data_IF_219292871055
#
_entry.id   IF_219292871055
#
_cell.length_a   1.000
_cell.length_b   1.000
_cell.length_c   1.000
_cell.angle_alpha   90.00
_cell.angle_beta   90.00
_cell.angle_gamma   90.00
#
_symmetry.space_group_name_H-M   'P 1'
#
loop_
_entity.id
_entity.type
_entity.pdbx_description
1 polymer ?
#
# COMPACT_ATOMS: atom_id res chain seq x y z
N UNK A 1 -9.93 0.67 -34.18
CA UNK A 1 -9.43 1.59 -35.37
C UNK A 1 -8.92 2.65 -35.12
N UNK A 2 -7.37 2.89 -35.60
CA UNK A 2 -6.84 4.14 -35.41
C UNK A 2 -7.39 4.72 -36.91
N UNK A 3 -8.35 5.74 -37.12
CA UNK A 3 -8.84 5.83 -38.99
C UNK A 3 -8.33 7.25 -39.34
N UNK A 4 -7.45 7.78 -38.39
CA UNK A 4 -7.45 9.67 -38.26
C UNK A 4 -5.58 9.45 -38.14
N UNK A 5 -4.54 8.75 -38.81
CA UNK A 5 -3.22 8.84 -38.97
C UNK A 5 -2.53 8.49 -40.40
N UNK A 6 -2.14 9.96 -40.73
CA UNK A 6 -1.72 9.74 -41.73
C UNK A 6 -0.27 8.72 -42.06
N UNK A 7 -0.69 8.07 -43.03
CA UNK A 7 0.46 6.85 -43.72
C UNK A 7 1.57 7.18 -43.78
N UNK A 8 2.19 8.33 -43.73
CA UNK A 8 3.51 8.73 -43.58
C UNK A 8 4.35 9.18 -41.64
N UNK A 9 3.02 9.40 -41.02
CA UNK A 9 3.47 9.61 -39.72
C UNK A 9 3.36 7.70 -38.98
N UNK A 10 3.02 6.88 -39.35
CA UNK A 10 3.59 5.61 -38.98
C UNK A 10 4.31 4.63 -39.72
N UNK A 11 5.01 3.47 -39.39
CA UNK A 11 5.48 2.89 -39.39
C UNK A 11 4.88 0.90 -38.79
N UNK A 12 4.84 0.01 -39.38
CA UNK A 12 4.27 -1.23 -39.40
C UNK A 12 5.12 -1.84 -39.63
N UNK A 13 5.33 -2.93 -38.62
CA UNK A 13 6.95 -4.06 -39.19
C UNK A 13 6.62 -5.23 -38.27
N UNK A 14 6.93 -6.25 -38.65
CA UNK A 14 7.10 -7.70 -37.89
C UNK A 14 8.21 -7.74 -37.14
N UNK A 15 7.81 -7.96 -35.92
CA UNK A 15 9.31 -8.29 -34.78
C UNK A 15 9.31 -9.94 -34.70
N UNK A 16 10.18 -10.07 -34.90
CA UNK A 16 10.57 -11.76 -34.03
C UNK A 16 11.49 -11.30 -33.22
N UNK A 17 10.47 -12.08 -32.17
CA UNK A 17 10.76 -12.22 -30.72
C UNK A 17 11.24 -13.51 -29.99
N UNK A 18 11.17 -14.45 -31.06
CA UNK A 18 11.11 -15.88 -30.76
C UNK A 18 10.77 -16.49 -29.45
N UNK A 19 9.22 -15.44 -28.82
CA UNK A 19 8.57 -15.68 -27.76
C UNK A 19 7.35 -16.94 -27.83
N UNK A 20 6.75 -16.62 -29.06
CA UNK A 20 5.86 -17.21 -29.38
C UNK A 20 5.87 -17.85 -31.05
N UNK A 21 5.12 -18.91 -31.29
CA UNK A 21 4.75 -19.25 -32.68
C UNK A 21 4.34 -18.46 -33.71
N UNK A 22 3.80 -17.20 -32.90
CA UNK A 22 3.72 -16.00 -33.75
C UNK A 22 4.55 -14.61 -33.81
N UNK A 23 4.64 -13.88 -35.07
CA UNK A 23 5.92 -12.57 -34.70
C UNK A 23 4.90 -11.54 -34.22
N UNK A 24 5.48 -10.67 -33.19
CA UNK A 24 5.26 -9.20 -32.51
C UNK A 24 4.98 -8.28 -33.64
N UNK A 25 3.67 -7.66 -33.69
CA UNK A 25 3.15 -6.28 -34.73
C UNK A 25 4.15 -5.31 -33.73
N UNK A 26 5.11 -4.23 -34.57
CA UNK A 26 5.58 -3.15 -33.86
C UNK A 26 5.00 -1.78 -34.57
N UNK A 27 4.09 -1.21 -34.10
CA UNK A 27 3.44 -0.15 -34.58
C UNK A 27 4.12 1.13 -34.21
N UNK A 28 4.81 1.89 -34.81
CA UNK A 28 6.04 2.81 -34.39
C UNK A 28 5.27 3.87 -35.29
N UNK A 29 4.83 5.43 -34.35
CA UNK A 29 4.17 6.79 -34.42
C UNK A 29 5.74 7.57 -34.20
N UNK A 30 5.73 8.05 -35.27
CA UNK A 30 6.29 9.34 -35.66
C UNK A 30 5.61 10.68 -34.59
N UNK A 31 5.82 10.84 -33.43
CA UNK A 31 5.91 12.24 -32.57
C UNK A 31 7.10 13.42 -33.05
N UNK A 32 6.25 14.52 -32.91
CA UNK A 32 7.24 15.72 -33.51
C UNK A 32 7.86 16.41 -32.40
N UNK A 33 7.51 15.55 -30.87
CA UNK A 33 8.15 16.30 -29.95
C UNK A 33 9.00 14.35 -29.14
N UNK A 34 9.92 14.72 -29.05
CA UNK A 34 10.73 13.93 -28.36
C UNK A 34 10.14 13.46 -26.67
N UNK A 35 9.57 12.39 -26.45
CA UNK A 35 8.74 12.15 -24.93
C UNK A 35 10.18 11.96 -24.54
N UNK A 36 10.21 12.28 -23.76
CA UNK A 36 11.81 12.33 -22.41
C UNK A 36 11.30 10.67 -21.82
N UNK A 37 11.33 9.66 -23.01
CA UNK A 37 11.63 8.01 -22.62
C UNK A 37 12.78 8.23 -21.22
N UNK A 38 12.51 8.50 -20.18
CA UNK A 38 13.08 8.19 -18.76
C UNK A 38 12.78 6.93 -18.01
N UNK A 39 13.65 5.81 -18.04
CA UNK A 39 13.02 4.51 -17.29
C UNK A 39 13.16 4.89 -15.80
N UNK A 40 12.48 6.53 -15.48
CA UNK A 40 12.13 7.23 -14.18
C UNK A 40 10.73 6.76 -14.03
N UNK A 41 10.04 6.09 -13.22
CA UNK A 41 8.56 6.27 -12.73
C UNK A 41 8.33 7.41 -11.76
N UNK A 42 7.61 8.87 -11.90
CA UNK A 42 7.47 9.48 -10.88
C UNK A 42 6.26 8.81 -9.88
N UNK A 43 7.36 9.27 -8.47
CA UNK A 43 6.10 8.82 -7.04
C UNK A 43 6.65 10.20 -6.82
N UNK A 44 4.85 10.71 -6.04
CA UNK A 44 4.65 11.17 -4.78
C UNK A 44 4.90 10.79 -4.27
N UNK A 45 4.93 10.87 -2.99
CA UNK A 45 5.11 10.23 -1.62
C UNK A 45 5.78 11.28 -0.32
N UNK A 46 5.87 11.03 0.48
CA UNK A 46 6.66 11.97 2.11
C UNK A 46 7.62 11.02 1.80
N UNK A 47 9.03 12.09 2.00
CA UNK A 47 10.36 11.67 2.61
C UNK A 47 10.49 11.53 4.05
N UNK A 48 10.11 10.96 4.92
CA UNK A 48 10.58 10.80 6.27
C UNK A 48 11.72 10.28 6.48
N UNK A 49 12.93 11.15 6.92
CA UNK A 49 14.29 10.87 6.93
C UNK A 49 14.68 11.38 8.18
N UNK A 50 15.62 10.59 8.89
CA UNK A 50 16.19 11.05 10.46
C UNK A 50 15.94 12.82 10.96
N UNK A 51 16.70 13.11 10.22
CA UNK A 51 17.12 15.01 10.22
C UNK A 51 15.53 15.63 10.16
N UNK A 52 14.86 15.42 9.82
CA UNK A 52 13.79 15.78 9.48
C UNK A 52 12.22 15.29 10.25
N UNK A 53 12.57 14.32 10.66
CA UNK A 53 11.78 13.94 12.18
C UNK A 53 12.89 14.50 13.63
N UNK A 54 13.91 14.72 13.72
CA UNK A 54 14.60 15.51 14.70
C UNK A 54 13.77 16.78 14.60
N UNK A 55 13.94 17.74 13.56
CA UNK A 55 13.40 18.96 13.21
C UNK A 55 11.59 18.67 13.55
N UNK A 56 11.41 17.96 13.16
CA UNK A 56 9.39 18.36 13.61
C UNK A 56 9.18 17.61 15.06
N UNK A 57 10.07 16.69 15.73
CA UNK A 57 10.25 17.05 17.35
C UNK A 57 10.81 18.07 18.14
N UNK A 58 11.88 18.65 17.50
CA UNK A 58 12.14 19.97 17.86
C UNK A 58 10.82 20.93 17.89
N UNK A 59 10.25 21.18 16.67
CA UNK A 59 9.40 22.30 17.03
C UNK A 59 8.25 22.00 17.31
N UNK A 60 7.72 20.76 17.61
CA UNK A 60 6.80 20.15 18.30
C UNK A 60 6.93 20.69 19.97
N UNK A 61 8.60 20.24 20.71
CA UNK A 61 9.24 20.48 21.48
C UNK A 61 8.53 21.96 22.17
N UNK A 62 8.56 23.16 21.22
CA UNK A 62 8.49 24.70 21.53
C UNK A 62 7.16 24.40 21.64
N UNK A 63 6.40 23.83 20.99
CA UNK A 63 4.32 24.00 20.89
C UNK A 63 4.00 23.65 22.21
N UNK A 64 3.34 24.93 22.75
CA UNK A 64 2.70 25.31 24.33
C UNK A 64 0.93 24.53 23.82
N UNK A 65 0.84 24.49 23.08
CA UNK A 65 -0.66 23.52 22.96
C UNK A 65 -1.97 24.39 23.69
N UNK A 66 -1.49 25.47 24.10
CA UNK A 66 -2.70 26.27 25.00
C UNK A 66 -3.76 26.07 24.28
N UNK A 67 -4.33 26.47 22.82
CA UNK A 67 -5.39 26.56 22.02
C UNK A 67 -5.92 25.17 22.44
N UNK A 68 -5.44 23.95 22.67
CA UNK A 68 -6.12 22.83 23.22
C UNK A 68 -6.56 22.49 24.09
N UNK A 69 -5.62 22.74 24.76
CA UNK A 69 -5.27 22.37 26.64
C UNK A 69 -6.72 23.45 27.17
N UNK A 70 -7.21 24.84 26.44
CA UNK A 70 -8.23 25.85 26.78
C UNK A 70 -9.47 25.86 25.85
N UNK A 71 -9.40 24.58 24.70
CA UNK A 71 -10.43 24.32 23.85
C UNK A 71 -11.38 23.57 24.96
N UNK A 72 -12.79 23.22 24.46
CA UNK A 72 -14.08 22.89 25.17
C UNK A 72 -13.65 21.38 24.60
N UNK A 73 -13.73 20.53 25.53
CA UNK A 73 -13.63 19.07 25.63
C UNK A 73 -13.80 18.32 23.83
N UNK A 74 -15.15 18.42 23.50
CA UNK A 74 -15.35 17.67 22.00
C UNK A 74 -14.42 18.54 21.29
N UNK A 75 -13.88 19.31 21.15
CA UNK A 75 -12.74 20.42 20.13
C UNK A 75 -11.49 20.25 20.40
N UNK A 76 -10.69 19.03 21.58
CA UNK A 76 -9.47 19.13 21.77
C UNK A 76 -8.49 18.13 21.04
N UNK A 77 -9.36 16.99 20.75
CA UNK A 77 -9.20 16.07 19.46
C UNK A 77 -8.27 16.84 18.40
N UNK A 78 -9.33 17.48 17.78
CA UNK A 78 -9.48 17.96 16.35
C UNK A 78 -8.69 19.23 16.68
N UNK A 79 -8.26 19.96 17.72
CA UNK A 79 -7.03 21.18 17.89
C UNK A 79 -5.80 20.25 17.90
N UNK A 80 -5.52 19.09 18.51
CA UNK A 80 -4.78 18.55 18.52
C UNK A 80 -4.11 17.56 17.28
N UNK A 81 -4.82 17.12 16.66
CA UNK A 81 -5.02 16.56 15.26
C UNK A 81 -4.50 17.79 14.24
N UNK A 82 -5.18 19.07 14.42
CA UNK A 82 -5.08 20.00 13.55
C UNK A 82 -3.13 20.37 13.71
N UNK A 83 -3.03 21.13 14.55
CA UNK A 83 -1.62 21.08 15.30
C UNK A 83 -0.37 19.99 15.11
N UNK A 84 -0.95 18.84 15.11
CA UNK A 84 -0.27 17.70 14.52
C UNK A 84 0.22 17.78 13.02
N UNK A 85 -0.86 17.63 12.38
CA UNK A 85 -0.65 17.90 10.55
C UNK A 85 -0.38 19.01 10.17
N UNK A 86 -0.37 20.14 10.83
CA UNK A 86 0.56 21.51 10.37
C UNK A 86 2.06 21.00 10.88
N UNK A 87 2.74 21.08 11.89
CA UNK A 87 3.75 20.15 11.85
C UNK A 87 4.19 19.36 10.57
N UNK A 88 3.13 18.22 11.03
CA UNK A 88 3.78 17.09 9.91
C UNK A 88 4.01 17.65 8.42
N UNK A 89 3.14 18.20 8.12
CA UNK A 89 2.96 18.94 6.34
C UNK A 89 3.93 19.87 6.58
N UNK A 90 4.99 20.59 7.20
CA UNK A 90 5.80 21.26 7.55
C UNK A 90 7.11 21.09 6.94
N UNK A 91 7.12 19.69 7.85
CA UNK A 91 8.15 18.55 7.81
C UNK A 91 8.21 17.82 6.78
N UNK A 92 7.14 17.33 6.32
CA UNK A 92 7.15 16.15 5.61
C UNK A 92 6.68 16.50 4.20
N UNK A 93 7.02 17.46 3.52
CA UNK A 93 5.84 18.19 2.34
C UNK A 93 5.88 16.78 1.02
N UNK A 94 4.60 16.72 1.16
CA UNK A 94 4.83 15.70 -0.61
C UNK A 94 5.95 16.00 -1.70
N UNK A 95 6.49 15.04 -1.66
CA UNK A 95 7.30 15.65 -2.90
C UNK A 95 7.01 14.36 -4.14
N UNK A 96 7.83 14.75 -5.39
CA UNK A 96 8.00 14.22 -6.66
C UNK A 96 9.16 13.49 -6.37
N UNK A 97 9.33 12.60 -6.18
CA UNK A 97 10.20 11.37 -5.96
C UNK A 97 10.33 10.43 -7.71
N UNK A 98 11.75 10.62 -8.37
CA UNK A 98 11.99 9.71 -9.47
C UNK A 98 12.19 8.18 -8.85
N UNK A 99 11.83 7.16 -9.42
CA UNK A 99 12.13 5.93 -9.14
C UNK A 99 12.61 5.22 -10.09
N UNK A 100 13.62 4.71 -9.89
CA UNK A 100 14.58 4.12 -11.46
C UNK A 100 13.64 2.37 -11.53
N UNK A 101 13.00 2.04 -12.68
CA UNK A 101 12.29 0.89 -12.45
C UNK A 101 13.73 -0.23 -12.69
N UNK A 102 13.63 -0.94 -11.66
CA UNK A 102 14.89 -1.68 -11.34
C UNK A 102 15.03 -2.79 -12.38
N UNK A 103 15.93 -3.27 -13.01
CA UNK A 103 16.90 -3.92 -13.92
C UNK A 103 16.49 -5.25 -13.58
N UNK A 104 16.21 -6.58 -14.01
CA UNK A 104 15.88 -7.69 -13.48
C UNK A 104 17.55 -8.05 -12.73
N UNK A 105 17.63 -8.38 -11.92
CA UNK A 105 19.02 -8.39 -11.05
C UNK A 105 19.76 -9.58 -11.27
N UNK A 106 19.23 -10.81 -12.02
CA UNK A 106 19.65 -11.97 -12.49
C UNK A 106 19.91 -12.13 -14.14
N UNK A 107 19.40 -10.97 -14.84
CA UNK A 107 19.92 -11.22 -16.25
C UNK A 107 21.20 -10.55 -16.11
N UNK A 108 21.82 -11.38 -17.13
CA UNK A 108 23.42 -11.28 -17.22
C UNK A 108 23.77 -11.05 -19.19
N UNK A 109 25.09 -10.99 -18.70
CA UNK A 109 25.05 -10.69 -20.63
C UNK A 109 24.82 -11.90 -21.66
N UNK A 110 25.34 -13.37 -20.73
CA UNK A 110 25.15 -14.55 -21.40
C UNK A 110 23.32 -14.66 -22.03
N UNK A 111 23.02 -14.59 -21.24
CA UNK A 111 21.26 -14.58 -21.54
C UNK A 111 20.68 -13.76 -22.37
N UNK A 112 21.58 -12.35 -22.52
CA UNK A 112 21.51 -11.58 -23.73
C UNK A 112 22.19 -12.27 -24.80
N UNK A 113 23.19 -12.62 -25.01
CA UNK A 113 23.97 -13.56 -26.11
C UNK A 113 23.17 -14.26 -26.36
N UNK A 114 22.59 -15.16 -25.88
CA UNK A 114 21.54 -16.36 -25.90
C UNK A 114 20.38 -16.04 -26.77
N UNK A 115 19.59 -14.88 -26.35
CA UNK A 115 18.48 -14.67 -26.66
C UNK A 115 19.05 -13.95 -28.18
N UNK A 116 19.81 -13.25 -28.36
CA UNK A 116 20.35 -12.31 -29.82
C UNK A 116 20.75 -13.73 -30.68
N UNK A 117 21.31 -14.58 -30.49
CA UNK A 117 21.42 -16.17 -30.96
C UNK A 117 20.29 -16.87 -31.19
N UNK A 118 19.24 -17.00 -30.47
CA UNK A 118 17.86 -17.65 -30.89
C UNK A 118 17.04 -16.69 -31.46
N UNK A 119 17.21 -15.47 -31.31
CA UNK A 119 16.37 -14.49 -32.46
C UNK A 119 17.38 -14.82 -33.67
N UNK A 120 18.28 -14.70 -34.01
CA UNK A 120 18.82 -14.61 -35.35
C UNK A 120 18.39 -15.97 -35.77
N UNK A 121 18.60 -17.03 -35.53
CA UNK A 121 18.82 -18.99 -35.69
C UNK A 121 16.76 -18.82 -36.13
N UNK A 122 15.87 -18.00 -35.19
CA UNK A 122 15.00 -18.19 -35.69
C UNK A 122 14.79 -17.10 -36.88
N UNK A 123 15.11 -16.46 -36.91
CA UNK A 123 14.97 -15.00 -38.37
C UNK A 123 15.58 -16.01 -39.86
N UNK A 124 16.87 -16.46 -39.75
CA UNK A 124 17.18 -16.81 -40.87
C UNK A 124 17.06 -18.44 -40.85
N UNK A 125 16.47 -19.32 -40.34
CA UNK A 125 16.55 -20.57 -40.56
C UNK A 125 15.15 -21.49 -39.92
N UNK A 126 13.96 -20.37 -39.75
CA UNK A 126 12.62 -21.18 -39.52
C UNK A 126 11.56 -21.56 -40.93
N UNK A 127 12.35 -21.40 -42.06
CA UNK A 127 12.10 -21.71 -43.38
C UNK A 127 12.73 -22.83 -43.64
N UNK A 128 13.38 -23.72 -43.32
CA UNK A 128 14.31 -24.91 -43.21
C UNK A 128 13.84 -26.23 -42.22
N UNK A 129 14.03 -27.18 -42.66
CA UNK A 129 13.73 -28.35 -41.53
C UNK A 129 14.80 -28.51 -40.42
N UNK A 130 16.23 -28.35 -41.09
CA UNK A 130 17.39 -28.29 -40.34
C UNK A 130 17.51 -27.46 -39.14
N UNK A 131 16.96 -26.19 -40.06
CA UNK A 131 16.41 -25.41 -38.99
C UNK A 131 15.99 -25.07 -37.78
N UNK A 132 14.78 -25.89 -38.28
CA UNK A 132 14.13 -25.86 -37.00
C UNK A 132 14.30 -26.88 -35.60
N UNK A 133 15.26 -27.98 -35.92
CA UNK A 133 15.65 -28.51 -34.99
C UNK A 133 16.59 -27.78 -34.14
N UNK A 134 17.64 -26.96 -35.26
CA UNK A 134 18.97 -26.45 -34.59
C UNK A 134 17.92 -25.07 -33.26
N UNK A 135 16.84 -24.79 -33.82
CA UNK A 135 16.09 -23.25 -33.16
C UNK A 135 15.16 -24.35 -31.81
N UNK A 136 14.64 -25.35 -32.01
CA UNK A 136 14.21 -26.15 -30.95
C UNK A 136 15.29 -26.74 -29.95
N UNK A 137 16.58 -26.99 -30.13
CA UNK A 137 17.51 -27.20 -29.28
C UNK A 137 18.16 -25.95 -28.56
N UNK A 138 18.23 -24.84 -29.17
CA UNK A 138 18.53 -23.84 -28.67
C UNK A 138 17.54 -22.96 -27.89
N UNK A 139 16.14 -23.35 -27.87
CA UNK A 139 14.99 -22.91 -27.20
C UNK A 139 14.75 -23.41 -25.95
N UNK A 140 15.50 -24.92 -25.91
CA UNK A 140 15.48 -25.75 -24.95
C UNK A 140 16.74 -25.41 -23.97
N UNK A 141 18.04 -25.05 -24.44
CA UNK A 141 19.11 -24.76 -24.21
C UNK A 141 18.75 -23.57 -22.96
N UNK A 142 18.37 -22.39 -23.88
CA UNK A 142 18.09 -21.09 -23.59
C UNK A 142 16.77 -21.17 -22.25
N UNK A 143 15.79 -21.80 -22.16
CA UNK A 143 14.92 -22.02 -21.00
C UNK A 143 16.23 -22.62 -20.01
N UNK A 144 16.82 -23.67 -20.40
CA UNK A 144 17.48 -24.17 -19.05
C UNK A 144 18.61 -23.28 -18.45
N UNK A 145 19.17 -22.27 -19.48
CA UNK A 145 19.84 -21.38 -18.80
C UNK A 145 19.36 -20.00 -17.61
N UNK A 146 18.00 -19.58 -18.58
CA UNK A 146 17.26 -18.94 -17.71
C UNK A 146 17.26 -19.61 -16.31
N UNK A 147 16.72 -20.81 -16.49
CA UNK A 147 15.93 -21.41 -15.11
C UNK A 147 17.15 -21.31 -14.23
N UNK A 148 18.36 -21.88 -14.82
CA UNK A 148 19.76 -22.08 -13.65
C UNK A 148 20.09 -20.98 -13.64
N UNK A 149 20.20 -19.62 -14.16
CA UNK A 149 20.63 -18.71 -13.60
C UNK A 149 20.04 -17.55 -12.80
N UNK A 150 18.29 -18.03 -13.19
CA UNK A 150 17.31 -17.47 -11.87
C UNK A 150 17.74 -18.28 -10.25
N UNK A 151 17.78 -19.76 -10.57
CA UNK A 151 18.00 -20.59 -9.15
C UNK A 151 19.49 -19.94 -8.36
N UNK A 152 20.86 -20.17 -9.15
CA UNK A 152 21.69 -19.18 -8.99
C UNK A 152 21.57 -18.26 -8.14
N UNK A 153 21.06 -17.07 -8.88
CA UNK A 153 20.73 -15.91 -8.06
C UNK A 153 20.09 -16.11 -6.57
N UNK A 154 18.54 -16.53 -6.73
CA UNK A 154 17.97 -16.57 -5.71
C UNK A 154 18.84 -17.69 -4.83
N UNK A 155 19.32 -18.44 -4.82
CA UNK A 155 20.17 -19.24 -3.75
C UNK A 155 21.12 -18.37 -3.14
N UNK A 156 22.07 -17.54 -4.32
CA UNK A 156 22.34 -16.80 -3.40
C UNK A 156 22.16 -15.94 -2.48
N UNK A 157 20.83 -15.22 -2.69
CA UNK A 157 20.42 -14.57 -2.28
C UNK A 157 19.86 -14.31 -0.41
N UNK A 158 19.44 -16.12 -1.30
CA UNK A 158 18.66 -16.65 0.25
C UNK A 158 19.79 -16.64 1.47
N UNK A 159 21.05 -17.70 0.99
CA UNK A 159 22.17 -17.83 1.32
C UNK A 159 22.73 -16.49 2.24
N UNK A 160 22.94 -15.12 1.63
CA UNK A 160 23.12 -14.53 2.46
C UNK A 160 22.45 -13.54 3.14
N UNK A 161 21.28 -14.12 3.24
CA UNK A 161 20.12 -13.22 4.13
C UNK A 161 20.68 -13.20 5.48
N UNK A 162 20.47 -12.13 6.39
CA UNK A 162 20.28 -12.46 7.66
C UNK A 162 19.07 -13.05 8.66
N UNK A 163 17.93 -13.35 7.57
CA UNK A 163 17.08 -13.83 7.93
C UNK A 163 16.33 -14.44 7.08
N UNK A 164 16.33 -15.95 6.62
CA UNK A 164 16.44 -16.87 5.63
C UNK A 164 14.99 -16.67 5.06
N UNK A 165 13.74 -16.88 6.29
CA UNK A 165 12.24 -16.88 6.43
C UNK A 165 11.65 -15.43 5.74
N UNK A 166 11.87 -14.56 6.16
CA UNK A 166 11.72 -13.62 5.80
C UNK A 166 12.10 -12.82 4.04
N UNK A 167 12.98 -13.51 3.89
CA UNK A 167 14.38 -13.31 2.75
C UNK A 167 12.90 -14.27 1.17
N UNK A 168 13.21 -15.35 1.87
CA UNK A 168 12.06 -16.32 1.06
C UNK A 168 10.85 -16.28 0.34
N UNK A 169 10.15 -15.81 1.81
CA UNK A 169 8.89 -15.25 1.74
C UNK A 169 8.94 -13.97 1.14
N UNK A 170 9.49 -13.02 0.84
CA UNK A 170 10.24 -11.79 -0.04
C UNK A 170 9.97 -12.24 -1.41
N UNK A 171 10.80 -13.29 -1.68
CA UNK A 171 10.72 -13.52 -3.25
C UNK A 171 9.54 -14.32 -3.41
N UNK A 172 9.00 -14.98 -2.95
CA UNK A 172 7.95 -15.96 -3.03
C UNK A 172 6.60 -14.92 -3.24
N UNK A 173 6.28 -13.83 -2.59
CA UNK A 173 6.03 -12.38 -2.51
C UNK A 173 6.05 -11.75 -4.08
N UNK A 174 7.30 -11.49 -4.57
CA UNK A 174 7.71 -10.75 -5.82
C UNK A 174 7.14 -11.43 -6.72
N UNK A 175 7.59 -12.69 -6.54
CA UNK A 175 6.84 -14.03 -7.83
C UNK A 175 5.35 -14.16 -8.04
N UNK A 176 4.88 -14.48 -6.90
CA UNK A 176 3.30 -14.58 -7.00
C UNK A 176 2.51 -13.22 -6.93
N UNK A 177 2.96 -12.12 -6.18
CA UNK A 177 2.00 -10.56 -6.33
C UNK A 177 1.17 -10.76 -7.75
N UNK A 178 0.26 -11.03 -7.97
CA UNK A 178 -0.57 -10.02 -9.24
C UNK A 178 -0.59 -8.43 -7.99
N UNK A 179 -0.03 -7.76 -8.82
CA UNK A 179 -0.56 -6.18 -8.47
C UNK A 179 -1.72 -6.25 -8.87
N UNK A 180 -2.39 -6.44 -8.04
CA UNK A 180 -4.29 -6.13 -7.34
C UNK A 180 -3.59 -4.85 -7.06
N UNK A 181 -3.68 -3.94 -8.45
CA UNK A 181 -3.99 -2.11 -7.75
C UNK A 181 -5.20 -2.98 -6.71
N UNK A 182 -5.35 -2.09 -5.82
CA UNK A 182 -6.24 -1.86 -5.27
C UNK A 182 -6.67 -0.64 -5.55
N UNK A 183 -7.34 -0.84 -6.48
CA UNK A 183 -8.50 0.02 -7.31
C UNK A 183 -9.48 0.47 -6.47
N UNK A 184 -10.04 2.02 -7.08
CA UNK A 184 -10.88 1.96 -5.86
C UNK A 184 -12.15 1.27 -6.00
N UNK A 185 -12.49 0.58 -4.92
CA UNK A 185 -13.66 -0.08 -4.62
C UNK A 185 -14.62 0.53 -5.48
N UNK A 186 -16.15 -0.04 -6.41
CA UNK A 186 -16.56 0.28 -6.97
C UNK A 186 -17.75 -1.04 -6.87
N UNK A 187 -18.85 -0.50 -6.66
CA UNK A 187 -20.32 -1.26 -5.89
C UNK A 187 -20.95 -0.97 -7.43
N UNK A 188 -21.85 -1.53 -7.88
CA UNK A 188 -22.94 -1.82 -8.27
C UNK A 188 -23.90 -1.36 -7.72
N UNK A 189 -25.05 -0.38 -7.89
CA UNK A 189 -25.67 -0.39 -6.51
C UNK A 189 -27.00 0.10 -7.88
N UNK A 190 -27.71 -0.66 -8.18
CA UNK A 190 -29.10 -0.29 -8.67
C UNK A 190 -28.99 0.03 -10.51
N UNK A 191 -27.14 -1.16 -10.77
CA UNK A 191 -26.88 -0.62 -12.27
C UNK A 191 -26.13 0.72 -12.34
N UNK A 192 -26.17 1.40 -11.13
CA UNK A 192 -25.07 2.47 -11.16
C UNK A 192 -24.01 2.20 -10.38
N UNK A 193 -22.56 2.22 -11.27
CA UNK A 193 -21.69 2.45 -10.72
C UNK A 193 -21.32 3.15 -9.57
N UNK A 194 -21.10 3.42 -8.67
CA UNK A 194 -20.95 4.14 -7.71
C UNK A 194 -19.13 3.50 -7.08
N UNK A 195 -18.58 4.58 -7.25
CA UNK A 195 -16.67 4.56 -6.94
C UNK A 195 -16.33 5.36 -6.01
N UNK A 196 -17.58 6.16 -5.22
CA UNK A 196 -17.06 7.20 -4.10
C UNK A 196 -16.82 5.94 -2.70
N UNK A 197 -15.97 6.22 -2.44
CA UNK A 197 -15.67 5.41 -1.33
C UNK A 197 -16.64 5.44 0.39
N UNK A 198 -17.06 6.67 0.72
CA UNK A 198 -18.10 7.38 1.82
C UNK A 198 -19.40 6.39 0.96
N UNK A 199 -19.93 6.60 0.00
CA UNK A 199 -21.26 5.71 -0.23
C UNK A 199 -20.80 4.42 -0.40
N UNK A 200 -19.95 3.46 -1.35
CA UNK A 200 -19.79 2.58 -1.02
C UNK A 200 -19.58 2.28 0.72
N UNK A 201 -19.11 2.53 1.18
CA UNK A 201 -18.89 2.37 3.15
C UNK A 201 -20.17 2.16 3.81
N UNK A 202 -20.95 3.34 3.32
CA UNK A 202 -21.95 3.53 3.99
C UNK A 202 -23.36 2.59 3.36
N UNK A 203 -23.47 2.10 2.21
CA UNK A 203 -24.09 1.13 1.63
C UNK A 203 -23.79 -0.03 2.07
N UNK A 204 -22.37 -0.93 2.34
CA UNK A 204 -21.77 -2.12 3.17
C UNK A 204 -22.24 -2.08 4.17
N UNK A 205 -22.10 -0.54 4.80
CA UNK A 205 -22.68 -0.90 6.70
C UNK A 205 -24.09 -1.06 6.28
N UNK A 206 -25.02 -0.28 5.67
CA UNK A 206 -26.40 -0.28 5.52
C UNK A 206 -27.26 -1.89 5.54
N UNK A 207 -26.42 -2.46 4.30
CA UNK A 207 -26.33 -3.83 4.18
C UNK A 207 -26.55 -4.88 5.03
N UNK A 208 -25.00 -4.66 5.57
CA UNK A 208 -24.87 -5.78 7.49
C UNK A 208 -26.20 -5.42 8.01
N UNK A 209 -26.52 -4.06 8.18
CA UNK A 209 -27.73 -4.05 9.48
C UNK A 209 -28.95 -4.32 8.98
N UNK A 210 -29.33 -4.26 7.76
CA UNK A 210 -30.45 -4.75 6.81
C UNK A 210 -30.48 -6.24 7.02
N UNK A 211 -29.46 -6.77 6.75
CA UNK A 211 -29.28 -8.42 6.83
C UNK A 211 -29.59 -8.87 8.11
N UNK A 212 -28.40 -8.38 9.58
CA UNK A 212 -28.90 -8.68 10.95
C UNK A 212 -30.36 -8.19 11.07
N UNK A 213 -31.13 -7.01 10.86
CA UNK A 213 -32.61 -6.49 11.04
C UNK A 213 -33.34 -7.97 10.46
N UNK A 214 -33.26 -8.49 9.20
CA UNK A 214 -34.33 -9.26 8.55
C UNK A 214 -34.17 -10.87 8.89
N UNK A 215 -32.34 -11.19 9.07
CA UNK A 215 -32.24 -12.74 9.57
C UNK A 215 -32.02 -12.76 10.93
N UNK A 216 -31.51 -12.06 11.68
CA UNK A 216 -31.47 -12.25 12.95
C UNK A 216 -32.09 -12.13 14.20
N UNK A 217 -32.86 -10.52 13.94
CA UNK A 217 -34.02 -10.24 14.58
C UNK A 217 -34.83 -10.99 14.91
N UNK A 218 -35.87 -11.57 13.46
CA UNK A 218 -36.84 -12.17 13.71
C UNK A 218 -36.47 -13.53 14.54
N UNK A 219 -35.49 -14.07 13.76
CA UNK A 219 -34.92 -15.49 15.03
C UNK A 219 -34.32 -15.24 16.58
N UNK A 220 -33.85 -14.44 16.99
CA UNK A 220 -34.22 -14.30 18.41
C UNK A 220 -35.33 -14.49 19.21
N UNK A 221 -35.74 -15.75 19.48
CA UNK A 221 -36.61 -15.93 20.54
C UNK A 221 -36.54 -14.52 21.03
N UNK A 222 -37.93 -13.58 21.16
CA UNK A 222 -38.67 -13.38 22.19
C UNK A 222 -38.61 -14.10 23.20
N UNK A 223 -37.71 -14.80 24.03
CA UNK A 223 -38.14 -15.29 25.62
C UNK A 223 -38.96 -14.45 25.73
N UNK A 224 -40.13 -14.38 25.64
CA UNK A 224 -41.13 -14.04 26.82
C UNK A 224 -40.63 -14.99 28.26
N UNK A 225 -40.67 -13.76 29.46
CA UNK A 225 -40.02 -14.04 30.27
C UNK A 225 -38.37 -13.71 30.54
N UNK A 226 -38.26 -12.53 30.60
CA UNK A 226 -37.62 -12.57 31.99
C UNK A 226 -38.23 -11.08 32.48
N UNK A 227 -39.82 -11.17 33.20
CA UNK A 227 -40.20 -10.52 34.80
C UNK A 227 -38.84 -11.05 35.27
N UNK A 228 -37.77 -10.07 35.75
CA UNK A 228 -36.73 -9.61 36.28
C UNK A 228 -37.26 -8.35 36.83
N UNK A 229 -38.11 -7.91 37.62
CA UNK A 229 -38.46 -7.39 38.41
C UNK A 229 -38.34 -7.66 39.66
N UNK A 230 -36.82 -8.00 40.07
CA UNK A 230 -36.25 -7.59 41.30
C UNK A 230 -35.57 -6.29 41.14
N UNK A 231 -36.20 -5.17 42.38
CA UNK A 231 -35.10 -4.15 42.00
C UNK A 231 -33.66 -4.88 42.41
N UNK A 232 -32.54 -4.50 41.41
CA UNK A 232 -31.46 -5.09 41.21
C UNK A 232 -31.02 -4.41 42.33
N UNK A 233 -30.66 -4.13 43.38
CA UNK A 233 -29.71 -3.95 44.61
C UNK A 233 -28.93 -2.59 43.59
N UNK A 234 -29.08 -1.46 44.52
CA UNK A 234 -28.72 -0.39 43.32
C UNK A 234 -27.06 -0.56 43.90
N UNK A 235 -26.29 -1.57 43.99
CA UNK A 235 -24.97 -1.82 44.30
C UNK A 235 -24.81 -2.94 43.08
N UNK A 236 -24.73 -2.18 41.72
CA UNK A 236 -23.98 -2.56 40.45
C UNK A 236 -22.90 -1.34 40.92
N UNK A 237 -21.36 -2.16 40.90
CA UNK A 237 -20.04 -1.21 40.49
C UNK A 237 -20.31 -0.56 39.44
N UNK A 238 -19.98 1.00 39.89
CA UNK A 238 -20.50 2.06 39.08
C UNK A 238 -19.26 1.89 38.22
N UNK A 239 -19.01 1.51 36.90
CA UNK A 239 -18.51 1.53 35.98
C UNK A 239 -17.86 3.22 36.23
N UNK A 240 -16.66 3.40 36.31
CA UNK A 240 -15.91 4.46 36.30
C UNK A 240 -14.66 4.54 35.80
N UNK A 241 -14.47 5.39 34.71
CA UNK A 241 -13.06 5.56 34.07
C UNK A 241 -12.34 6.34 35.07
N UNK A 242 -11.22 5.72 34.99
CA UNK A 242 -10.19 6.47 36.02
C UNK A 242 -9.21 7.03 34.93
N UNK A 243 -8.95 8.58 35.58
CA UNK A 243 -7.88 9.04 34.14
C UNK A 243 -6.75 8.20 34.30
N UNK A 244 -6.12 8.36 32.81
CA UNK A 244 -4.98 7.61 32.60
C UNK A 244 -3.72 8.36 32.92
N UNK A 245 -2.65 7.87 33.37
CA UNK A 245 -1.38 8.54 33.44
C UNK A 245 -0.45 8.32 32.20
N UNK A 246 0.52 9.71 32.10
CA UNK A 246 1.05 9.69 30.55
C UNK A 246 1.98 8.24 30.81
N UNK A 247 2.94 7.57 31.95
CA UNK A 247 3.15 6.12 31.92
C UNK A 247 2.55 5.39 31.23
N UNK A 248 1.10 5.24 31.32
CA UNK A 248 0.18 4.17 31.14
C UNK A 248 0.26 4.42 29.35
N UNK A 249 -0.47 5.60 29.13
CA UNK A 249 0.14 6.13 27.13
C UNK A 249 0.86 5.87 26.81
N UNK A 250 2.25 6.20 27.22
CA UNK A 250 3.42 5.79 26.84
C UNK A 250 3.56 3.92 26.57
N UNK A 251 3.12 3.33 27.42
CA UNK A 251 3.03 1.97 27.47
C UNK A 251 2.17 1.51 26.49
N UNK A 252 1.41 1.78 26.72
CA UNK A 252 0.32 1.87 25.02
C UNK A 252 0.85 2.18 23.64
N UNK A 253 1.88 3.40 23.51
CA UNK A 253 2.50 3.62 22.18
C UNK A 253 3.56 2.78 21.74
N UNK A 254 3.96 2.16 23.20
CA UNK A 254 5.41 1.79 22.44
C UNK A 254 4.77 0.06 22.23
N UNK A 255 3.39 -1.10 22.82
CA UNK A 255 3.19 -1.88 22.45
C UNK A 255 2.48 -2.01 21.04
N UNK A 256 2.39 -0.53 20.00
CA UNK A 256 1.68 -1.02 18.84
C UNK A 256 3.07 -0.98 17.99
N UNK A 257 2.56 -2.04 16.95
CA UNK A 257 3.68 -2.29 15.99
C UNK A 257 4.14 -1.31 14.86
N UNK A 258 5.55 -1.18 15.53
CA UNK A 258 6.65 -0.15 14.65
C UNK A 258 6.14 -0.29 13.17
N UNK A 259 5.04 -0.12 12.29
CA UNK A 259 5.19 0.05 10.85
C UNK A 259 5.01 1.30 10.38
N UNK A 260 5.67 1.21 8.87
CA UNK A 260 5.81 2.24 8.09
C UNK A 260 4.42 2.86 7.62
N UNK A 261 3.35 2.18 7.48
CA UNK A 261 2.15 1.90 6.53
C UNK A 261 1.78 3.01 7.47
N UNK A 262 0.84 3.98 6.83
CA UNK A 262 0.23 5.53 7.59
C UNK A 262 -1.16 4.55 7.29
N UNK A 263 -2.16 5.32 8.17
CA UNK A 263 -3.61 5.46 8.25
C UNK A 263 -4.29 6.49 7.10
N UNK A 264 -5.37 6.48 6.87
CA UNK A 264 -6.10 7.56 6.34
C UNK A 264 -5.26 8.69 6.42
N UNK A 265 -4.68 9.44 7.93
CA UNK A 265 -3.91 10.39 8.20
C UNK A 265 -2.64 10.56 7.61
N UNK A 266 -2.26 9.66 6.26
CA UNK A 266 -0.74 9.86 6.04
C UNK A 266 0.36 9.55 6.96
N UNK A 267 0.21 9.99 8.38
CA UNK A 267 0.94 9.51 9.24
C UNK A 267 1.64 8.38 9.85
N UNK A 268 2.91 8.00 10.03
CA UNK A 268 3.04 7.13 9.78
C UNK A 268 3.42 6.29 11.71
N UNK A 269 3.27 5.27 12.08
CA UNK A 269 3.00 5.09 13.72
C UNK A 269 4.77 5.44 14.29
N UNK A 270 5.28 4.94 13.26
CA UNK A 270 6.62 5.17 13.48
C UNK A 270 7.06 6.19 13.90
N UNK A 271 6.80 7.49 13.36
CA UNK A 271 7.08 9.15 13.57
C UNK A 271 6.06 9.30 15.04
N UNK A 272 5.41 8.84 15.42
CA UNK A 272 4.35 8.61 16.67
C UNK A 272 5.26 8.16 17.55
N UNK A 273 5.55 6.95 17.27
CA UNK A 273 6.84 6.68 18.64
C UNK A 273 7.91 7.14 18.50
N UNK A 274 8.65 7.59 17.43
CA UNK A 274 10.40 8.60 17.61
C UNK A 274 9.27 10.15 18.42
N UNK A 275 8.25 10.65 18.04
CA UNK A 275 7.80 11.53 18.99
C UNK A 275 7.25 11.67 20.24
N UNK A 276 7.12 10.51 20.31
CA UNK A 276 6.17 10.24 21.74
C UNK A 276 6.14 10.89 23.01
N UNK A 277 7.49 11.59 23.50
CA UNK A 277 7.70 12.09 24.35
C UNK A 277 7.37 13.29 24.78
N UNK A 278 7.38 13.94 23.58
CA UNK A 278 7.24 15.39 23.06
C UNK A 278 5.61 14.96 22.30
N UNK A 279 4.70 14.71 22.60
CA UNK A 279 3.04 14.41 22.37
C UNK A 279 2.71 13.63 23.90
N UNK A 280 3.20 12.98 24.47
CA UNK A 280 2.78 12.52 26.03
C UNK A 280 1.87 13.32 26.66
N UNK A 281 2.23 14.49 26.88
CA UNK A 281 1.12 15.12 27.93
C UNK A 281 0.18 15.69 26.70
N UNK A 282 0.08 16.04 26.20
CA UNK A 282 -0.97 16.75 24.95
C UNK A 282 -1.68 15.59 25.11
N UNK A 283 -1.48 14.18 24.60
CA UNK A 283 -2.21 12.94 24.23
C UNK A 283 -2.76 12.72 25.46
N UNK A 284 -2.01 12.49 26.94
CA UNK A 284 -2.92 11.96 27.91
C UNK A 284 -4.00 13.00 28.07
N UNK A 285 -4.18 14.32 28.06
CA UNK A 285 -4.99 15.72 28.49
C UNK A 285 -6.30 15.22 27.77
N UNK A 286 -5.59 14.81 26.19
CA UNK A 286 -7.54 14.62 25.61
C UNK A 286 -7.76 13.33 25.66
N UNK A 287 -7.29 12.43 25.95
CA UNK A 287 -7.97 11.37 26.82
C UNK A 287 -8.33 11.29 27.88
N UNK A 288 -7.80 12.01 28.55
CA UNK A 288 -8.56 11.98 30.32
C UNK A 288 -10.10 12.82 29.99
N UNK A 289 -9.81 13.90 29.28
CA UNK A 289 -10.86 15.06 28.81
C UNK A 289 -11.75 14.14 28.32
N UNK A 290 -11.73 12.84 27.37
CA UNK A 290 -12.85 12.27 27.09
C UNK A 290 -13.25 11.26 28.42
N UNK A 291 -12.78 10.85 29.34
CA UNK A 291 -12.90 10.11 30.26
C UNK A 291 -13.75 10.81 31.42
N UNK A 292 -13.44 12.14 31.83
CA UNK A 292 -14.33 13.00 32.79
C UNK A 292 -15.26 13.59 31.96
N UNK A 293 -15.87 13.70 30.86
CA UNK A 293 -16.78 13.76 30.23
C UNK A 293 -17.96 12.98 30.08
N UNK A 294 -17.17 11.45 29.96
CA UNK A 294 -18.04 10.54 29.45
C UNK A 294 -18.37 10.38 27.77
N UNK A 295 -17.88 11.24 26.70
CA UNK A 295 -18.18 11.54 26.14
C UNK A 295 -16.76 10.97 24.83
N UNK A 296 -16.93 10.45 24.11
CA UNK A 296 -16.27 10.07 22.86
C UNK A 296 -15.57 11.31 22.04
N UNK A 297 -14.63 11.75 22.41
CA UNK A 297 -13.61 12.62 21.72
C UNK A 297 -12.77 12.16 20.31
N UNK A 298 -13.42 12.38 19.33
CA UNK A 298 -12.60 11.38 17.89
C UNK A 298 -13.18 12.31 16.79
#
# INVERSE_FOLDING_TARGET
FLTNLDVNQFKASCLVTALSDHDGQLFEILCKSKPTISGQLNKIGRKCNKNDTDRFIKDLKHEQWEHMYYAQSENKYDEFCTTLMYYFEKHFPKVRSRVKIGKTKWVDDEIKSERENLIYLVKHLRKTELGMDSIHKCKKQYKKLIFNKKKKYFDKEIKNSQNVVKTVWKIVNSETKCNFNHGQISLSIENVINSNQVNVCNKFNSYFLEVVERTILPNIVKSGHVTASKPVSDSFPHFRLNQVSENEVLKHINSCKSKLLSGFDEIPIKLIKDSKYVLLKPLTHVINASFITGILIS
#
